data_IF_676547561481
#
_entry.id   IF_676547561481
#
_cell.length_a   1.000
_cell.length_b   1.000
_cell.length_c   1.000
_cell.angle_alpha   90.00
_cell.angle_beta   90.00
_cell.angle_gamma   90.00
#
_symmetry.space_group_name_H-M   'P 1'
#
loop_
_entity.id
_entity.type
_entity.pdbx_description
1 polymer ?
#
# COMPACT_ATOMS: atom_id res chain seq x y z
N UNK A 1 36.60 1.78 -2.47
CA UNK A 1 35.49 1.88 -2.94
C UNK A 1 34.84 1.27 -1.55
N UNK A 2 34.04 3.07 -0.78
CA UNK A 2 33.07 2.21 0.59
C UNK A 2 31.84 1.43 0.22
N UNK A 3 31.72 0.17 1.12
CA UNK A 3 30.99 -0.34 0.73
C UNK A 3 29.30 -0.40 0.32
N UNK A 4 29.05 0.94 1.42
CA UNK A 4 27.72 1.63 1.03
C UNK A 4 27.51 2.41 -0.01
N UNK A 5 28.72 2.49 -0.78
CA UNK A 5 28.63 3.13 -2.55
C UNK A 5 28.38 2.34 -3.37
N UNK A 6 28.79 1.01 -2.97
CA UNK A 6 28.80 -0.18 -3.61
C UNK A 6 27.09 -0.61 -3.90
N UNK A 7 26.58 -0.03 -2.72
CA UNK A 7 24.91 -1.22 -2.49
C UNK A 7 24.35 -0.47 -3.30
N UNK A 8 24.01 1.07 -4.05
CA UNK A 8 22.96 1.40 -4.51
C UNK A 8 23.57 1.88 -6.04
N UNK A 9 24.76 1.36 -6.19
CA UNK A 9 25.21 1.64 -7.53
C UNK A 9 24.83 1.47 -8.86
N UNK A 10 23.76 1.12 -8.69
CA UNK A 10 23.19 0.60 -10.05
C UNK A 10 21.64 1.60 -9.86
N UNK A 11 21.15 1.85 -8.71
CA UNK A 11 20.18 3.67 -8.34
C UNK A 11 20.72 4.40 -9.08
N UNK A 12 21.95 4.85 -8.89
CA UNK A 12 22.98 6.00 -9.59
C UNK A 12 23.03 5.50 -10.99
N UNK A 13 23.41 4.46 -11.43
CA UNK A 13 23.57 4.49 -12.88
C UNK A 13 22.22 4.60 -13.84
N UNK A 14 20.91 4.53 -13.28
CA UNK A 14 19.60 4.53 -13.85
C UNK A 14 19.37 5.63 -13.45
N UNK A 15 19.47 6.58 -12.48
CA UNK A 15 18.47 8.08 -12.29
C UNK A 15 19.45 9.04 -11.81
N UNK A 16 20.62 8.59 -12.26
CA UNK A 16 22.04 9.82 -12.27
C UNK A 16 22.48 9.79 -10.64
N UNK A 17 23.42 10.33 -10.40
CA UNK A 17 24.17 11.63 -9.02
C UNK A 17 23.32 12.34 -8.26
N UNK A 18 22.90 12.73 -8.77
CA UNK A 18 21.58 13.68 -8.23
C UNK A 18 19.67 12.67 -8.19
N UNK A 19 19.30 12.22 -8.70
CA UNK A 19 18.41 10.95 -8.45
C UNK A 19 18.54 9.94 -7.15
N UNK A 20 19.91 9.85 -7.20
CA UNK A 20 20.64 9.21 -5.96
C UNK A 20 20.23 9.79 -4.63
N UNK A 21 20.53 11.13 -4.84
CA UNK A 21 20.80 12.27 -3.46
C UNK A 21 19.55 12.40 -3.34
N UNK A 22 18.28 12.56 -4.02
CA UNK A 22 16.86 12.83 -3.92
C UNK A 22 16.08 11.85 -3.41
N UNK A 23 16.75 10.95 -3.59
CA UNK A 23 16.26 9.29 -3.43
C UNK A 23 16.66 9.16 -1.66
N UNK A 24 17.91 9.45 -1.21
CA UNK A 24 18.21 9.32 0.37
C UNK A 24 18.05 11.11 0.70
N UNK A 25 17.39 11.60 0.53
CA UNK A 25 16.99 12.92 1.10
C UNK A 25 15.65 12.70 1.29
N UNK A 26 14.95 12.04 0.44
CA UNK A 26 13.48 11.66 0.75
C UNK A 26 12.66 10.72 1.87
N UNK A 27 11.63 11.60 2.34
CA UNK A 27 10.74 10.50 3.59
C UNK A 27 9.54 10.20 3.10
N UNK A 28 9.18 9.07 2.85
CA UNK A 28 8.32 8.42 2.58
C UNK A 28 7.91 7.94 3.51
N UNK A 29 6.17 7.80 3.53
CA UNK A 29 5.10 7.32 4.65
C UNK A 29 4.53 5.88 3.95
N UNK A 30 4.82 4.84 4.62
CA UNK A 30 3.65 3.88 3.85
C UNK A 30 2.79 3.20 4.99
N UNK A 31 1.32 3.74 4.82
CA UNK A 31 0.35 3.37 5.95
C UNK A 31 -0.42 2.03 5.52
N UNK A 32 -0.94 1.15 6.28
CA UNK A 32 -1.00 -0.58 5.80
C UNK A 32 0.25 -1.25 5.42
N UNK A 33 0.83 -2.00 6.45
CA UNK A 33 1.84 -3.05 6.23
C UNK A 33 1.15 -3.94 5.77
N UNK A 34 0.17 -4.33 5.16
CA UNK A 34 -0.66 -5.75 5.00
C UNK A 34 0.62 -6.07 3.63
N UNK A 35 -0.29 -6.67 2.82
CA UNK A 35 0.28 -7.32 1.35
C UNK A 35 0.64 -6.60 0.21
N UNK A 36 0.36 -5.68 0.40
CA UNK A 36 0.88 -4.37 -1.02
C UNK A 36 2.31 -3.47 0.25
N UNK A 37 1.48 -3.10 1.30
CA UNK A 37 2.74 -2.34 2.05
C UNK A 37 4.27 -2.48 2.43
N UNK A 38 3.43 -4.01 2.57
CA UNK A 38 4.90 -4.79 2.99
C UNK A 38 6.26 -4.68 1.76
N UNK A 39 5.77 -4.57 0.21
CA UNK A 39 6.51 -4.82 -0.18
C UNK A 39 6.98 -3.11 -1.62
N UNK A 40 6.04 -2.26 -0.73
CA UNK A 40 6.55 -0.88 -0.73
C UNK A 40 7.38 -0.47 -0.15
N UNK A 41 7.55 -0.96 0.95
CA UNK A 41 8.47 -0.14 1.67
C UNK A 41 9.75 -1.29 1.75
N UNK A 42 9.78 -2.46 1.27
CA UNK A 42 11.03 -3.05 0.16
C UNK A 42 11.36 -2.30 -0.73
N UNK A 43 10.42 -2.23 -1.89
CA UNK A 43 11.70 -1.60 -3.01
C UNK A 43 11.47 -0.09 -2.51
N UNK A 44 10.99 0.61 -1.62
CA UNK A 44 11.84 2.11 -0.55
C UNK A 44 13.12 1.71 -0.58
N UNK A 45 13.14 0.97 0.41
CA UNK A 45 14.21 0.77 1.16
C UNK A 45 15.73 -0.05 -0.08
N UNK A 46 15.31 -0.64 -0.57
CA UNK A 46 15.97 -1.47 -1.94
C UNK A 46 16.39 -0.06 -2.89
N UNK A 47 15.65 0.45 -2.96
CA UNK A 47 15.83 2.16 -3.88
C UNK A 47 16.64 3.42 -2.94
N UNK A 48 17.31 3.21 -2.09
CA UNK A 48 18.05 4.38 -1.39
C UNK A 48 17.26 5.44 -0.84
N UNK A 49 15.81 4.93 -0.27
CA UNK A 49 15.06 5.91 0.16
C UNK A 49 15.88 6.11 1.76
N UNK A 50 15.99 7.68 1.97
CA UNK A 50 16.51 7.50 3.00
C UNK A 50 15.58 7.88 4.66
N UNK A 51 14.74 8.16 4.65
CA UNK A 51 13.43 7.93 5.65
C UNK A 51 12.29 7.57 5.21
N UNK A 52 11.82 6.18 5.78
CA UNK A 52 10.62 5.60 5.85
C UNK A 52 10.06 5.76 7.10
N UNK A 53 8.92 6.18 6.58
CA UNK A 53 7.65 5.91 8.53
C UNK A 53 6.49 4.62 8.22
N UNK A 54 6.61 3.72 8.56
CA UNK A 54 5.69 2.62 8.64
C UNK A 54 4.27 3.11 9.69
N UNK A 55 3.18 2.61 9.55
CA UNK A 55 2.13 2.99 10.43
C UNK A 55 1.12 1.25 9.86
N UNK A 56 0.76 0.50 11.17
CA UNK A 56 0.33 -0.37 11.22
C UNK A 56 0.29 -0.93 12.34
N UNK A 57 -0.72 -1.29 12.92
CA UNK A 57 -1.20 -1.96 14.42
C UNK A 57 -1.11 -2.81 14.81
N UNK A 58 -1.22 -4.12 13.48
CA UNK A 58 -1.47 -5.35 13.54
C UNK A 58 -0.06 -6.63 13.89
N UNK A 59 -0.14 -7.26 14.32
CA UNK A 59 0.79 -8.31 14.46
C UNK A 59 0.95 -9.46 13.13
N UNK A 60 2.26 -9.89 12.92
CA UNK A 60 2.58 -10.61 11.72
C UNK A 60 1.69 -12.13 12.48
N UNK A 61 0.52 -12.66 11.60
CA UNK A 61 0.09 -13.84 11.24
C UNK A 61 0.49 -14.50 10.56
N UNK A 62 0.37 -15.93 10.87
CA UNK A 62 0.55 -17.00 9.41
C UNK A 62 -0.09 -17.23 8.87
N UNK A 63 -1.50 -17.04 8.68
CA UNK A 63 -1.85 -16.40 7.21
C UNK A 63 -2.10 -15.60 6.20
N UNK A 64 -0.63 -14.76 6.77
CA UNK A 64 0.32 -13.44 5.84
C UNK A 64 1.40 -13.76 5.50
N UNK A 65 1.54 -15.67 5.38
CA UNK A 65 2.33 -15.90 4.31
C UNK A 65 2.57 -16.11 3.06
N UNK A 66 1.75 -16.17 2.63
CA UNK A 66 1.20 -16.01 1.30
C UNK A 66 1.51 -14.80 0.67
N UNK A 67 1.64 -13.88 1.00
CA UNK A 67 1.87 -12.39 0.63
C UNK A 67 2.42 -11.45 1.10
N UNK A 68 2.77 -11.46 2.86
CA UNK A 68 3.53 -10.41 3.28
C UNK A 68 4.99 -11.02 3.58
N UNK A 69 5.93 -10.10 3.13
CA UNK A 69 7.67 -10.12 2.72
C UNK A 69 7.92 -11.17 3.79
N UNK A 70 7.52 -10.03 5.09
CA UNK A 70 8.13 -10.17 6.21
C UNK A 70 7.45 -11.26 7.20
N UNK A 71 6.43 -11.63 6.67
CA UNK A 71 5.70 -13.19 7.23
C UNK A 71 6.21 -14.33 7.20
N UNK A 72 7.46 -14.38 8.14
CA UNK A 72 8.34 -15.69 8.26
C UNK A 72 7.99 -16.58 9.58
N UNK A 73 8.48 -17.59 9.61
CA UNK A 73 8.24 -18.72 10.60
C UNK A 73 8.23 -17.94 11.98
N UNK A 74 9.89 -17.40 12.39
CA UNK A 74 10.03 -16.52 13.34
C UNK A 74 10.11 -14.94 13.91
N UNK A 75 8.78 -14.86 12.62
CA UNK A 75 8.06 -13.07 13.03
C UNK A 75 6.68 -13.40 13.45
N UNK A 76 6.27 -14.16 13.75
CA UNK A 76 4.59 -14.97 13.63
C UNK A 76 4.05 -14.23 15.59
N UNK A 77 2.98 -13.13 15.50
CA UNK A 77 3.25 -12.44 16.85
C UNK A 77 4.00 -11.48 16.92
N UNK A 78 4.53 -11.06 16.00
CA UNK A 78 5.28 -9.73 16.66
C UNK A 78 4.95 -8.69 15.43
N UNK A 79 4.91 -7.06 16.04
CA UNK A 79 4.30 -5.90 15.12
C UNK A 79 4.95 -5.81 14.25
N UNK A 80 3.79 -6.35 12.80
CA UNK A 80 4.67 -5.85 11.17
C UNK A 80 5.53 -4.99 11.30
N UNK A 81 5.05 -3.57 11.55
CA UNK A 81 6.32 -2.61 11.52
C UNK A 81 7.52 -2.57 12.41
N UNK A 82 7.52 -3.12 12.98
CA UNK A 82 8.81 -3.70 13.91
C UNK A 82 9.67 -4.71 13.41
N UNK A 83 9.25 -5.96 12.65
CA UNK A 83 9.42 -6.38 11.80
C UNK A 83 9.98 -6.29 10.30
N UNK A 84 9.30 -5.11 9.94
CA UNK A 84 9.51 -4.46 8.42
C UNK A 84 10.77 -3.31 8.88
N UNK A 85 10.56 -2.56 10.26
CA UNK A 85 11.61 -2.02 10.32
C UNK A 85 13.58 -2.91 10.30
N UNK A 86 13.63 -3.77 11.16
CA UNK A 86 14.54 -4.53 10.98
C UNK A 86 14.60 -5.00 9.72
N UNK A 87 13.87 -5.37 8.66
CA UNK A 87 14.34 -5.77 7.19
C UNK A 87 15.12 -4.71 6.20
N UNK A 88 14.27 -3.51 6.73
CA UNK A 88 14.57 -2.43 5.84
C UNK A 88 16.26 -1.92 6.38
N UNK A 89 15.91 -1.82 7.94
CA UNK A 89 17.38 -1.91 8.26
C UNK A 89 18.46 -2.89 8.04
N UNK A 90 18.51 -3.83 7.42
CA UNK A 90 19.04 -4.69 7.00
C UNK A 90 19.41 -4.66 5.46
N UNK A 91 18.56 -3.94 4.62
CA UNK A 91 18.65 -3.94 2.99
C UNK A 91 19.25 -2.16 3.05
N UNK A 92 18.79 -1.07 4.14
CA UNK A 92 19.61 -0.09 3.89
C UNK A 92 20.09 0.37 5.35
N UNK A 93 21.45 0.11 5.57
CA UNK A 93 21.59 0.45 7.29
C UNK A 93 21.38 2.28 7.64
N UNK A 94 21.56 2.87 6.55
CA UNK A 94 21.55 4.48 6.79
C UNK A 94 20.10 4.79 6.67
N UNK A 95 19.01 3.97 6.28
CA UNK A 95 17.53 4.51 6.52
C UNK A 95 17.22 4.72 7.47
N UNK A 96 16.78 6.04 7.90
CA UNK A 96 16.05 6.42 9.03
C UNK A 96 14.79 5.81 9.29
N UNK A 97 14.18 4.75 9.58
CA UNK A 97 13.14 4.09 9.98
C UNK A 97 12.05 4.47 11.39
N UNK A 98 11.28 4.80 11.31
CA UNK A 98 9.83 5.39 12.44
C UNK A 98 8.70 4.21 11.97
N UNK A 99 8.88 3.03 12.69
CA UNK A 99 7.83 2.42 13.15
C UNK A 99 6.84 2.69 14.23
N UNK A 100 5.50 2.68 13.39
CA UNK A 100 4.46 3.79 14.64
C UNK A 100 3.43 2.24 14.49
N UNK A 101 3.56 1.61 15.63
CA UNK A 101 2.30 0.68 15.77
C UNK A 101 1.19 1.32 16.39
N UNK A 102 0.48 2.10 15.26
CA UNK A 102 -0.36 3.02 15.71
C UNK A 102 -1.67 2.95 14.25
N UNK A 103 -2.80 3.25 14.50
CA UNK A 103 -3.71 3.07 13.21
C UNK A 103 -3.48 4.66 12.94
N UNK A 104 -3.44 4.70 11.61
CA UNK A 104 -3.18 6.07 11.30
C UNK A 104 -5.44 6.44 10.64
N UNK A 105 -5.81 7.24 12.17
CA UNK A 105 -6.72 7.61 12.04
C UNK A 105 -7.66 9.34 11.69
N UNK A 106 -8.65 9.33 12.09
CA UNK A 106 -8.85 10.83 11.52
C UNK A 106 -8.08 11.50 13.22
N UNK A 107 -7.95 11.34 14.26
CA UNK A 107 -7.64 11.72 15.71
C UNK A 107 -6.15 11.78 15.47
N UNK A 108 -5.35 10.43 15.22
CA UNK A 108 -3.81 10.61 15.39
C UNK A 108 -3.50 11.07 13.75
N UNK A 109 -4.14 11.32 12.99
CA UNK A 109 -3.62 11.92 11.28
C UNK A 109 -2.73 13.20 11.15
N UNK A 110 -3.10 13.91 11.97
CA UNK A 110 -2.10 15.10 12.46
C UNK A 110 -1.49 14.99 13.05
N UNK A 111 -0.58 14.10 14.18
CA UNK A 111 0.28 13.75 14.64
C UNK A 111 1.77 12.80 13.47
N UNK A 112 0.48 12.05 12.88
CA UNK A 112 1.14 11.14 11.94
C UNK A 112 1.50 11.52 10.93
N UNK A 113 0.55 12.32 9.90
CA UNK A 113 0.78 12.76 8.29
C UNK A 113 1.23 13.98 8.62
N UNK A 114 2.30 14.50 8.27
CA UNK A 114 2.96 15.86 8.18
C UNK A 114 3.36 16.39 6.89
N UNK A 115 3.40 17.51 6.69
CA UNK A 115 4.26 18.29 5.26
C UNK A 115 5.34 18.20 5.56
N UNK A 116 6.53 17.21 6.04
CA UNK A 116 7.38 16.84 6.37
C UNK A 116 7.67 16.04 5.04
N UNK A 117 6.87 14.93 4.70
CA UNK A 117 6.65 13.96 4.07
C UNK A 117 6.63 14.36 2.57
N UNK A 118 7.69 13.69 1.86
CA UNK A 118 7.95 13.88 0.22
C UNK A 118 6.44 13.09 -0.67
N UNK A 119 5.84 11.67 0.25
CA UNK A 119 5.37 11.18 -0.39
C UNK A 119 4.50 10.42 0.54
N UNK A 120 3.14 10.15 0.40
CA UNK A 120 2.42 9.09 1.47
C UNK A 120 1.92 7.50 0.57
N UNK A 121 2.22 6.49 0.98
CA UNK A 121 1.70 5.72 0.03
C UNK A 121 0.52 5.01 0.90
N UNK A 122 -0.44 5.03 0.28
CA UNK A 122 -1.99 4.37 1.04
C UNK A 122 -2.27 2.90 0.70
N UNK A 123 -1.68 2.15 1.56
CA UNK A 123 -2.37 0.52 1.32
C UNK A 123 -3.14 0.26 2.06
N UNK A 124 -3.98 0.96 2.66
CA UNK A 124 -5.01 0.72 3.31
C UNK A 124 -6.17 -0.04 2.75
N UNK A 125 -6.69 -0.73 3.26
CA UNK A 125 -7.83 -1.48 2.86
C UNK A 125 -9.17 -1.30 3.92
N UNK A 126 -9.52 -0.43 4.60
CA UNK A 126 -10.45 0.52 5.54
C UNK A 126 -10.83 1.33 4.37
N UNK A 127 -12.30 1.52 4.14
CA UNK A 127 -12.76 3.02 3.54
C UNK A 127 -12.56 4.10 3.93
N UNK A 128 -13.17 4.15 5.43
CA UNK A 128 -12.79 5.16 5.84
C UNK A 128 -11.90 5.93 6.30
N UNK A 129 -11.30 5.04 6.63
CA UNK A 129 -9.55 5.15 7.10
C UNK A 129 -8.55 5.66 5.53
N UNK A 130 -9.00 5.22 4.41
CA UNK A 130 -8.57 5.70 3.51
C UNK A 130 -8.88 6.47 2.88
N UNK A 131 -9.90 6.99 2.34
CA UNK A 131 -10.95 8.07 2.18
C UNK A 131 -10.26 9.63 3.19
N UNK A 132 -10.29 9.33 4.48
CA UNK A 132 -9.77 10.42 5.52
C UNK A 132 -8.38 11.01 5.02
N UNK A 133 -7.21 9.38 5.13
CA UNK A 133 -6.15 9.83 4.66
C UNK A 133 -5.77 10.82 3.31
N UNK A 134 -6.53 10.32 2.13
CA UNK A 134 -6.16 11.04 0.79
C UNK A 134 -6.83 12.28 1.35
N UNK A 135 -8.23 12.58 1.49
CA UNK A 135 -8.96 13.82 1.89
C UNK A 135 -7.76 14.76 2.63
N UNK A 136 -7.19 13.90 3.46
CA UNK A 136 -6.24 14.80 4.77
C UNK A 136 -5.07 15.36 3.64
N UNK A 137 -4.65 14.49 2.86
CA UNK A 137 -2.98 14.73 1.87
C UNK A 137 -3.63 16.08 0.96
N UNK A 138 -4.41 15.80 0.16
CA UNK A 138 -5.33 16.27 -0.95
C UNK A 138 -5.47 17.92 -0.39
N UNK A 139 -5.62 18.04 1.19
CA UNK A 139 -6.12 19.85 1.66
C UNK A 139 -4.89 20.08 2.23
N UNK A 140 -3.85 19.33 2.69
CA UNK A 140 -2.34 19.71 3.08
C UNK A 140 -1.57 19.78 1.65
N UNK A 141 -1.66 19.73 0.61
CA UNK A 141 -0.83 18.91 -0.83
C UNK A 141 0.27 18.58 -0.61
N UNK A 142 0.24 17.45 0.46
CA UNK A 142 1.10 16.31 0.59
C UNK A 142 0.75 15.39 -0.92
N UNK A 143 1.91 15.13 -1.37
CA UNK A 143 2.05 14.01 -2.50
C UNK A 143 1.20 12.74 -1.58
N UNK A 144 0.42 11.70 -2.60
CA UNK A 144 -0.37 10.69 -1.79
C UNK A 144 -0.59 9.57 -2.95
N UNK A 145 0.37 8.50 -2.94
CA UNK A 145 -0.54 7.51 -4.21
C UNK A 145 -1.84 6.20 -3.70
N UNK A 146 -2.65 6.05 -4.10
CA UNK A 146 -3.67 5.03 -3.15
C UNK A 146 -2.84 3.59 -3.83
N UNK A 147 -3.90 2.60 -3.63
CA UNK A 147 -3.43 1.07 -3.96
C UNK A 147 -5.26 0.92 -3.75
N UNK A 148 -5.35 0.15 -4.99
CA UNK A 148 -7.03 -0.51 -4.86
C UNK A 148 -7.25 -1.94 -3.89
N UNK A 149 -7.78 -2.52 -4.43
CA UNK A 149 -7.93 -3.97 -3.79
C UNK A 149 -7.06 -5.03 -4.85
N UNK A 150 -6.08 -5.38 -3.90
CA UNK A 150 -5.21 -6.34 -4.67
C UNK A 150 -5.80 -8.18 -4.26
N UNK A 151 -6.62 -8.19 -3.30
CA UNK A 151 -7.62 -9.84 -3.60
C UNK A 151 -8.47 -9.99 -4.59
N UNK A 152 -8.89 -11.13 -5.08
CA UNK A 152 -9.60 -11.66 -5.99
C UNK A 152 -8.88 -12.25 -7.25
N UNK A 153 -7.76 -11.79 -7.48
CA UNK A 153 -6.48 -11.75 -8.47
C UNK A 153 -5.42 -12.55 -8.97
N UNK A 154 -5.37 -12.77 -9.89
CA UNK A 154 -4.10 -13.84 -9.99
C UNK A 154 -3.04 -13.12 -10.89
N UNK A 155 -3.43 -12.36 -12.30
CA UNK A 155 -2.93 -12.08 -12.79
C UNK A 155 -2.29 -10.73 -12.65
N UNK A 156 -0.51 -10.24 -12.16
CA UNK A 156 -0.32 -9.10 -12.27
C UNK A 156 0.14 -8.16 -13.73
N UNK A 157 0.08 -8.83 -14.85
CA UNK A 157 -0.50 -7.79 -16.23
C UNK A 157 -1.05 -6.97 -16.34
N UNK A 158 -1.96 -7.18 -15.40
CA UNK A 158 -3.63 -6.10 -16.03
C UNK A 158 -3.09 -5.23 -14.92
N UNK A 159 -2.50 -5.10 -14.08
CA UNK A 159 -1.99 -3.98 -12.95
C UNK A 159 -2.07 -2.33 -13.87
N UNK A 160 -2.46 -1.52 -13.58
CA UNK A 160 -2.72 -0.18 -14.19
C UNK A 160 -2.30 1.11 -12.99
N UNK A 161 -2.09 2.31 -13.56
CA UNK A 161 -2.20 3.48 -12.35
C UNK A 161 -2.94 4.46 -13.64
N UNK A 162 -3.94 4.84 -12.63
CA UNK A 162 -4.94 5.59 -13.07
C UNK A 162 -5.03 6.84 -12.01
N UNK A 163 -5.93 8.15 -12.18
CA UNK A 163 -6.24 9.11 -11.40
C UNK A 163 -7.59 7.85 -10.99
N UNK A 164 -7.69 8.29 -9.07
CA UNK A 164 -8.73 7.40 -8.79
C UNK A 164 -10.04 7.53 -9.46
N UNK A 165 -10.47 9.00 -9.77
CA UNK A 165 -11.89 8.92 -10.45
C UNK A 165 -11.82 8.01 -11.41
N UNK A 166 -10.89 7.43 -12.37
CA UNK A 166 -10.73 7.27 -13.09
C UNK A 166 -10.84 5.16 -13.10
N UNK A 167 -10.51 4.89 -12.22
CA UNK A 167 -10.31 3.31 -11.89
C UNK A 167 -11.88 2.94 -11.89
N UNK A 168 -11.68 1.24 -12.45
CA UNK A 168 -12.79 0.65 -12.72
C UNK A 168 -12.67 -1.26 -12.53
N UNK A 169 -13.44 -1.62 -12.20
CA UNK A 169 -13.20 -3.45 -11.90
C UNK A 169 -12.82 -3.35 -10.41
N UNK A 170 -12.90 -2.57 -9.47
CA UNK A 170 -12.13 -2.35 -7.83
C UNK A 170 -13.55 -1.52 -7.19
N UNK A 171 -13.41 -2.70 -6.68
CA UNK A 171 -14.73 -2.42 -5.50
C UNK A 171 -14.36 -1.66 -4.18
N UNK A 172 -13.01 -1.62 -3.81
CA UNK A 172 -12.30 -0.94 -2.74
C UNK A 172 -12.42 0.96 -3.37
N UNK A 173 -11.42 0.70 -4.78
CA UNK A 173 -11.95 2.23 -5.28
C UNK A 173 -12.84 2.78 -5.48
N UNK A 174 -13.84 1.91 -5.51
CA UNK A 174 -15.36 2.35 -6.09
C UNK A 174 -16.08 3.11 -4.93
N UNK A 175 -15.83 2.17 -3.95
CA UNK A 175 -16.15 2.40 -2.26
C UNK A 175 -15.56 3.90 -2.06
N UNK A 176 -14.25 3.90 -1.88
CA UNK A 176 -13.53 5.36 -1.35
C UNK A 176 -13.67 6.47 -2.30
N UNK A 177 -14.32 6.24 -3.66
CA UNK A 177 -14.63 7.00 -3.99
C UNK A 177 -16.25 8.17 -4.28
N UNK A 178 -17.02 6.88 -3.27
CA UNK A 178 -18.21 7.23 -2.85
C UNK A 178 -17.89 8.22 -1.38
N UNK A 179 -17.29 7.33 -0.96
CA UNK A 179 -16.77 8.07 0.37
C UNK A 179 -16.71 9.66 0.32
N UNK A 180 -15.51 9.99 -0.87
CA UNK A 180 -14.51 11.18 -0.92
C UNK A 180 -15.70 12.38 -1.39
N UNK A 181 -16.69 11.45 -2.29
CA UNK A 181 -18.14 12.62 -2.78
C UNK A 181 -18.90 12.61 -1.59
N UNK A 182 -19.18 12.19 -0.84
CA UNK A 182 -20.12 12.17 0.42
C UNK A 182 -19.94 12.85 1.15
N UNK A 183 -18.65 12.65 1.78
CA UNK A 183 -18.20 13.26 3.30
C UNK A 183 -17.02 14.13 3.16
N UNK A 184 -16.54 14.24 2.10
CA UNK A 184 -15.18 15.25 1.89
C UNK A 184 -15.15 16.52 0.57
N UNK A 185 -16.28 15.82 0.16
CA UNK A 185 -16.42 17.44 -0.79
C UNK A 185 -15.65 16.83 -2.44
N UNK A 186 -14.81 15.89 -2.84
CA UNK A 186 -14.81 15.68 -3.75
C UNK A 186 -16.12 15.28 -5.37
N UNK A 187 -15.13 16.14 -6.05
CA UNK A 187 -16.12 16.07 -7.20
C UNK A 187 -17.29 14.67 -8.13
N UNK A 188 -18.02 15.39 -7.88
CA UNK A 188 -19.22 13.92 -8.62
C UNK A 188 -19.48 14.04 -10.70
N UNK A 189 -18.81 14.96 -10.65
CA UNK A 189 -18.35 15.15 -12.13
C UNK A 189 -17.72 14.12 -12.79
N UNK A 190 -18.00 13.02 -14.00
CA UNK A 190 -17.40 12.47 -14.44
C UNK A 190 -16.33 13.00 -15.35
N UNK A 191 -15.33 11.74 -15.10
CA UNK A 191 -14.02 12.08 -15.58
C UNK A 191 -13.10 13.57 -15.33
N UNK A 192 -13.74 13.80 -14.49
CA UNK A 192 -12.62 15.14 -13.46
C UNK A 192 -11.60 14.38 -12.50
N UNK A 193 -10.54 14.56 -12.78
CA UNK A 193 -9.37 13.96 -12.18
C UNK A 193 -9.17 14.68 -10.34
N UNK A 194 -9.47 14.18 -9.50
CA UNK A 194 -8.55 13.90 -7.99
C UNK A 194 -7.13 14.75 -8.02
N UNK A 195 -6.48 14.33 -9.11
CA UNK A 195 -5.14 14.21 -8.98
C UNK A 195 -4.72 13.20 -7.91
N UNK A 196 -5.12 12.08 -7.40
CA UNK A 196 -5.13 10.69 -6.54
C UNK A 196 -4.12 9.69 -7.56
N UNK A 197 -3.01 10.03 -8.03
CA UNK A 197 -2.61 8.45 -8.76
C UNK A 197 -3.54 7.07 -7.71
N UNK A 198 -3.90 5.77 -8.60
CA UNK A 198 -3.92 4.90 -7.50
C UNK A 198 -3.89 3.94 -8.61
N UNK A 199 -2.85 2.54 -7.80
CA UNK A 199 -2.31 1.71 -8.29
C UNK A 199 -3.88 0.86 -7.77
N UNK A 200 -4.23 0.17 -9.50
CA UNK A 200 -5.47 -0.99 -9.39
C UNK A 200 -5.49 -2.01 -10.51
N UNK A 201 -6.15 -3.27 -10.30
CA UNK A 201 -6.52 -4.55 -11.78
C UNK A 201 -7.32 -3.92 -12.52
N UNK A 202 -7.06 -4.28 -13.69
CA UNK A 202 -8.32 -4.36 -14.68
C UNK A 202 -8.73 -5.79 -14.63
N UNK A 203 -8.42 -6.45 -13.76
CA UNK A 203 -8.43 -8.07 -13.96
C UNK A 203 -9.94 -8.25 -12.92
N UNK A 204 -11.07 -8.92 -13.76
CA UNK A 204 -12.20 -9.74 -13.42
C UNK A 204 -12.20 -10.15 -12.18
N UNK A 205 -12.23 -9.87 -10.74
CA UNK A 205 -12.78 -10.55 -9.21
C UNK A 205 -13.14 -12.04 -9.45
N UNK A 206 -12.49 -13.33 -9.19
CA UNK A 206 -12.61 -14.38 -8.55
C UNK A 206 -13.17 -14.43 -6.94
N UNK A 207 -14.22 -14.70 -7.08
CA UNK A 207 -15.04 -15.40 -6.11
C UNK A 207 -14.89 -16.53 -5.43
N UNK A 208 -14.58 -17.47 -3.79
CA UNK A 208 -14.86 -18.50 -3.42
C UNK A 208 -16.15 -18.83 -3.40
N UNK A 209 -16.17 -19.86 -3.57
CA UNK A 209 -17.49 -20.83 -3.90
C UNK A 209 -17.52 -21.69 -2.49
N UNK A 210 -18.78 -21.86 -2.05
CA UNK A 210 -19.26 -23.12 -1.07
C UNK A 210 -18.51 -24.29 -1.35
N UNK A 211 -18.59 -24.65 -2.23
CA UNK A 211 -17.91 -26.26 -3.03
C UNK A 211 -16.20 -26.21 -3.06
N UNK A 212 -15.64 -24.89 -2.32
CA UNK A 212 -14.34 -24.97 -2.54
C UNK A 212 -13.57 -24.39 -4.11
N UNK A 213 -14.45 -24.68 -5.24
CA UNK A 213 -14.84 -23.78 -6.37
C UNK A 213 -14.06 -22.23 -6.42
N UNK A 214 -14.01 -22.23 -7.51
CA UNK A 214 -13.58 -20.30 -7.69
C UNK A 214 -14.56 -19.32 -9.03
N UNK A 215 -15.07 -18.70 -8.77
CA UNK A 215 -15.66 -18.29 -10.29
C UNK A 215 -15.60 -16.69 -10.46
N UNK A 216 -16.09 -15.88 -11.39
CA UNK A 216 -16.12 -14.18 -11.74
C UNK A 216 -17.51 -14.03 -11.37
N UNK A 217 -18.70 -14.88 -11.11
CA UNK A 217 -20.18 -14.11 -10.87
C UNK A 217 -19.70 -14.12 -9.75
N UNK A 218 -20.21 -13.06 -9.20
CA UNK A 218 -20.33 -12.76 -7.39
C UNK A 218 -21.50 -14.00 -7.14
N UNK A 219 -21.08 -15.57 -6.46
CA UNK A 219 -22.28 -16.39 -6.18
C UNK A 219 -22.60 -15.37 -4.83
N UNK A 220 -24.01 -16.14 -4.32
CA UNK A 220 -24.61 -15.86 -3.08
C UNK A 220 -23.11 -16.06 -2.22
N UNK A 221 -22.65 -15.48 -1.56
CA UNK A 221 -21.79 -14.98 -0.28
C UNK A 221 -22.85 -15.51 0.78
N UNK A 222 -23.47 -15.91 1.62
CA UNK A 222 -24.57 -16.18 2.36
C UNK A 222 -24.17 -14.40 3.02
N UNK A 223 -25.56 -14.03 3.63
CA UNK A 223 -24.95 -12.76 4.56
C UNK A 223 -24.38 -13.24 5.82
N UNK A 224 -23.31 -12.48 5.67
CA UNK A 224 -22.54 -12.27 6.97
C UNK A 224 -20.81 -12.44 6.38
N UNK A 225 -20.37 -13.36 5.61
CA UNK A 225 -18.84 -13.04 4.80
C UNK A 225 -18.90 -11.78 5.09
N UNK A 226 -17.90 -11.10 5.50
CA UNK A 226 -17.17 -10.22 5.47
C UNK A 226 -15.90 -10.25 4.16
N UNK A 227 -16.03 -9.84 3.59
CA UNK A 227 -14.92 -9.98 2.26
C UNK A 227 -13.83 -9.25 2.30
N UNK A 228 -13.11 -9.45 3.32
CA UNK A 228 -12.07 -8.89 3.36
C UNK A 228 -10.57 -9.88 3.87
N UNK A 229 -9.43 -9.42 3.66
CA UNK A 229 -8.31 -10.33 3.72
C UNK A 229 -8.35 -11.76 4.74
N UNK A 230 -9.29 -11.82 5.94
CA UNK A 230 -9.42 -12.63 6.85
C UNK A 230 -10.21 -13.68 6.23
N UNK A 231 -11.24 -13.48 5.67
CA UNK A 231 -12.53 -14.33 5.59
C UNK A 231 -13.22 -14.65 3.71
N UNK A 232 -12.67 -13.27 3.06
CA UNK A 232 -13.36 -13.18 1.55
C UNK A 232 -12.79 -13.78 0.25
N UNK A 233 -11.86 -12.94 0.08
CA UNK A 233 -11.13 -12.74 -1.10
C UNK A 233 -9.77 -13.73 -1.02
N UNK A 234 -9.46 -14.51 -2.05
CA UNK A 234 -7.91 -15.35 -2.12
C UNK A 234 -6.88 -13.77 -2.59
N UNK A 235 -5.66 -14.23 -2.13
CA UNK A 235 -4.56 -13.27 -2.30
C UNK A 235 -3.42 -14.23 -2.58
N UNK A 236 -2.68 -13.57 -3.43
CA UNK A 236 -1.78 -14.26 -4.24
C UNK A 236 -0.28 -12.76 -4.26
N UNK A 237 0.90 -13.50 -3.96
CA UNK A 237 2.06 -12.79 -3.78
C UNK A 237 2.41 -11.70 -5.29
N UNK A 238 2.23 -13.12 -5.74
CA UNK A 238 2.41 -12.23 -7.22
C UNK A 238 1.94 -10.65 -7.73
N UNK A 239 0.83 -10.77 -7.19
CA UNK A 239 0.18 -9.66 -7.65
C UNK A 239 -0.26 -8.69 -6.19
N UNK A 240 -0.11 -8.98 -4.98
CA UNK A 240 -0.19 -8.09 -4.08
C UNK A 240 1.69 -7.42 -3.98
N UNK A 241 2.74 -7.72 -4.43
CA UNK A 241 3.74 -7.27 -4.91
C UNK A 241 3.77 -6.58 -6.04
N UNK A 242 3.44 -6.87 -6.85
CA UNK A 242 3.10 -6.16 -8.03
C UNK A 242 2.70 -4.65 -7.70
N UNK A 243 1.56 -4.66 -7.08
CA UNK A 243 0.77 -3.28 -6.70
C UNK A 243 1.82 -2.77 -5.64
N UNK A 244 2.60 -3.23 -4.78
CA UNK A 244 3.72 -2.35 -4.13
C UNK A 244 4.64 -1.64 -4.80
N UNK A 245 4.96 -2.81 -5.89
CA UNK A 245 6.10 -2.85 -6.79
C UNK A 245 6.30 -1.24 -7.78
N UNK A 246 4.41 -1.53 -8.21
CA UNK A 246 4.52 0.09 -9.36
C UNK A 246 4.07 1.31 -8.10
N UNK A 247 3.38 0.88 -7.05
CA UNK A 247 3.29 2.09 -6.29
C UNK A 247 4.48 3.03 -6.22
#
# INVERSE_FOLDING_TARGET
>A
MDMDQQRFAGIARLYGQQGLQRLNAAHVAVVGIGGVGSWVAEALARSAVGEISLFDLDDVCITNTNRQIHALTGAVGRPKVEVMAERIRAINPDCVVHAVADFVTRETMTACITEAMDCVVDCIDSVPAKAALIAWCKRRKIPIITTGGAGGQIDPTQIRVADLNKTFNDPLAARVRSTLRSDYGFSRTQGRNYSVPCVFSTEQLRYPQADGSVCQTKGFVGEGVKLDCAGGFGAVMMVTASFGMVA
#
